data_IF_264177276459
#
_entry.id   IF_264177276459
#
_cell.length_a   1.000
_cell.length_b   1.000
_cell.length_c   1.000
_cell.angle_alpha   90.00
_cell.angle_beta   90.00
_cell.angle_gamma   90.00
#
_symmetry.space_group_name_H-M   'P 1'
#
loop_
_entity.id
_entity.type
_entity.pdbx_description
1 polymer ?
#
# COMPACT_ATOMS: atom_id res chain seq x y z
N UNK A 1 -9.93 20.57 -20.20
CA UNK A 1 -11.01 19.89 -19.54
C UNK A 1 -11.02 18.67 -18.74
N UNK A 2 -11.02 17.51 -19.83
CA UNK A 2 -10.88 16.15 -19.47
C UNK A 2 -9.23 16.10 -18.76
N UNK A 3 -8.42 16.74 -19.04
CA UNK A 3 -6.71 16.51 -18.36
C UNK A 3 -6.89 17.14 -16.83
N UNK A 4 -7.66 18.19 -16.80
CA UNK A 4 -7.94 18.58 -15.32
C UNK A 4 -8.86 17.89 -14.52
N UNK A 5 -9.90 16.70 -15.12
CA UNK A 5 -10.56 16.32 -14.44
C UNK A 5 -9.71 15.05 -13.69
N UNK A 6 -8.78 14.44 -14.78
CA UNK A 6 -8.03 13.28 -14.85
C UNK A 6 -6.80 13.55 -13.19
N UNK A 7 -6.21 14.82 -13.08
CA UNK A 7 -5.55 15.41 -12.25
C UNK A 7 -6.43 15.62 -10.89
N UNK A 8 -7.21 16.19 -11.12
CA UNK A 8 -8.43 16.17 -9.54
C UNK A 8 -8.18 14.95 -8.91
N UNK A 9 -9.17 13.93 -10.29
CA UNK A 9 -9.46 12.22 -9.46
C UNK A 9 -7.65 12.03 -9.10
N UNK A 10 -6.85 11.87 -9.77
CA UNK A 10 -5.25 11.33 -9.07
C UNK A 10 -4.76 12.13 -7.99
N UNK A 11 -5.34 13.39 -7.73
CA UNK A 11 -5.41 14.10 -6.28
C UNK A 11 -6.24 13.72 -5.53
N UNK A 12 -7.84 13.95 -5.75
CA UNK A 12 -8.77 12.80 -4.49
C UNK A 12 -7.73 11.42 -4.29
N UNK A 13 -7.51 10.81 -5.08
CA UNK A 13 -6.95 9.29 -4.63
C UNK A 13 -5.78 9.08 -3.91
N UNK A 14 -5.23 10.17 -3.83
CA UNK A 14 -3.93 10.46 -3.48
C UNK A 14 -4.28 10.84 -2.08
N UNK A 15 -4.72 11.54 -1.76
CA UNK A 15 -5.29 12.18 -0.11
C UNK A 15 -6.43 11.13 0.31
N UNK A 16 -6.77 10.12 -0.34
CA UNK A 16 -7.20 9.14 0.10
C UNK A 16 -6.52 8.00 0.71
N UNK A 17 -5.16 8.00 -0.12
CA UNK A 17 -3.79 7.33 0.11
C UNK A 17 -3.27 7.76 1.62
N UNK A 18 -2.90 8.96 1.34
CA UNK A 18 -2.54 9.68 2.26
C UNK A 18 -3.03 9.17 4.04
N UNK A 19 -4.58 9.30 3.72
CA UNK A 19 -5.24 9.17 5.06
C UNK A 19 -5.35 7.42 5.42
N UNK A 20 -5.91 6.80 4.48
CA UNK A 20 -5.79 5.16 4.19
C UNK A 20 -4.37 4.79 4.87
N UNK A 21 -3.03 5.23 4.45
CA UNK A 21 -2.12 4.86 5.09
C UNK A 21 -1.66 5.19 6.30
N UNK A 22 -1.72 6.38 6.64
CA UNK A 22 -1.85 7.19 7.86
C UNK A 22 -2.35 6.12 8.74
N UNK A 23 -3.48 5.96 8.93
CA UNK A 23 -4.90 4.86 9.70
C UNK A 23 -3.65 3.51 9.58
N UNK A 24 -3.68 3.10 8.76
CA UNK A 24 -2.65 1.31 8.76
C UNK A 24 -1.69 1.71 9.50
N UNK A 25 -0.34 2.89 9.44
CA UNK A 25 0.17 3.16 10.70
C UNK A 25 -0.05 3.57 12.06
N UNK A 26 -1.21 3.78 12.19
CA UNK A 26 -1.81 3.59 13.90
C UNK A 26 -2.34 2.58 14.04
N UNK A 27 -2.70 1.90 12.94
CA UNK A 27 -3.36 0.48 13.62
C UNK A 27 -2.31 -0.18 13.73
N UNK A 28 -1.23 -0.35 13.17
CA UNK A 28 -0.22 -1.26 13.47
C UNK A 28 0.61 -0.88 15.11
N UNK A 29 0.55 0.52 14.92
CA UNK A 29 1.21 0.54 16.19
C UNK A 29 0.44 0.48 17.38
N UNK A 30 -1.08 0.97 17.14
CA UNK A 30 -2.10 0.47 18.85
C UNK A 30 -2.37 -0.82 18.74
N UNK A 31 -2.87 -1.39 17.62
CA UNK A 31 -3.64 -2.81 17.25
C UNK A 31 -2.47 -4.10 16.73
N UNK A 32 -1.41 -4.20 16.96
CA UNK A 32 -0.49 -4.96 16.42
C UNK A 32 -0.80 -6.14 15.60
N UNK A 33 -1.33 -6.77 17.05
CA UNK A 33 -2.05 -8.41 17.04
C UNK A 33 -3.53 -8.48 16.01
N UNK A 34 -4.08 -7.48 16.22
CA UNK A 34 -6.02 -7.39 15.54
C UNK A 34 -6.02 -7.47 14.07
N UNK A 35 -5.14 -7.09 13.46
CA UNK A 35 -5.05 -7.57 12.19
C UNK A 35 -4.53 -8.86 11.90
N UNK A 36 -3.75 -9.58 12.02
CA UNK A 36 -3.37 -10.81 12.26
C UNK A 36 -4.68 -11.34 12.93
N UNK A 37 -4.93 -11.54 13.88
CA UNK A 37 -6.60 -12.19 14.12
C UNK A 37 -7.85 -12.25 13.30
N UNK A 38 -7.31 -10.96 12.76
CA UNK A 38 -8.65 -10.99 11.81
C UNK A 38 -8.29 -11.74 10.62
N UNK A 39 -6.93 -11.74 10.20
CA UNK A 39 -6.78 -12.32 9.03
C UNK A 39 -6.86 -13.75 9.15
N UNK A 40 -6.41 -14.33 10.24
CA UNK A 40 -6.24 -15.77 10.91
C UNK A 40 -7.53 -16.31 11.37
N UNK A 41 -8.48 -15.55 11.36
CA UNK A 41 -10.31 -15.98 11.63
C UNK A 41 -10.50 -16.04 10.20
N UNK A 42 -10.45 -15.23 9.18
CA UNK A 42 -10.71 -14.90 7.90
C UNK A 42 -9.95 -16.84 6.87
N UNK A 43 -8.81 -16.61 7.12
CA UNK A 43 -8.04 -17.94 6.90
C UNK A 43 -8.65 -19.38 7.52
N UNK A 44 -9.33 -19.67 8.44
CA UNK A 44 -9.79 -20.19 8.97
C UNK A 44 -11.48 -20.87 8.54
N UNK A 45 -12.28 -19.56 8.22
CA UNK A 45 -13.78 -19.20 7.68
C UNK A 45 -13.38 -19.81 6.40
N UNK A 46 -12.29 -19.52 5.64
CA UNK A 46 -11.74 -20.37 4.34
C UNK A 46 -11.30 -21.76 4.22
N UNK A 47 -10.41 -22.25 5.59
CA UNK A 47 -9.68 -23.46 5.27
C UNK A 47 -8.66 -23.28 4.71
N UNK A 48 -8.30 -22.32 5.07
CA UNK A 48 -6.91 -22.22 4.71
C UNK A 48 -5.61 -22.05 5.83
N UNK A 49 -4.40 -21.80 4.91
CA UNK A 49 -3.48 -21.77 6.42
C UNK A 49 -3.22 -20.72 7.45
N UNK A 50 -3.08 -21.01 8.67
CA UNK A 50 -3.19 -19.52 9.39
C UNK A 50 -1.45 -19.11 9.23
N UNK A 51 -0.98 -18.13 9.71
CA UNK A 51 0.17 -17.43 9.94
C UNK A 51 0.82 -17.90 11.48
N UNK A 52 1.24 -18.27 11.54
CA UNK A 52 1.77 -19.31 12.95
C UNK A 52 3.18 -17.79 13.31
N UNK A 53 2.52 -17.18 14.41
CA UNK A 53 2.79 -15.76 15.28
C UNK A 53 4.13 -16.29 15.61
N UNK A 54 5.36 -16.21 15.35
CA UNK A 54 6.82 -16.26 16.28
C UNK A 54 6.97 -14.86 16.96
N UNK A 55 6.59 -15.08 18.41
CA UNK A 55 6.61 -13.97 19.19
C UNK A 55 7.62 -12.87 18.68
N UNK A 56 8.88 -12.90 18.74
CA UNK A 56 9.80 -12.31 17.99
C UNK A 56 9.73 -11.27 16.59
N UNK A 57 9.38 -12.64 15.31
CA UNK A 57 9.64 -11.96 14.33
C UNK A 57 8.27 -10.93 14.06
N UNK A 58 6.81 -11.08 15.11
CA UNK A 58 6.06 -10.40 15.23
C UNK A 58 6.41 -8.97 15.32
N UNK A 59 7.02 -8.54 16.02
CA UNK A 59 7.74 -7.29 16.47
C UNK A 59 8.64 -7.00 15.61
N UNK A 60 9.33 -7.82 15.07
CA UNK A 60 10.37 -7.24 13.99
C UNK A 60 9.42 -6.19 12.82
N UNK A 61 8.82 -7.44 12.53
CA UNK A 61 7.81 -7.06 11.56
C UNK A 61 7.21 -5.80 11.49
N UNK A 62 6.91 -5.88 12.91
CA UNK A 62 6.12 -4.41 13.51
C UNK A 62 6.98 -3.10 13.10
N UNK A 63 8.01 -3.01 13.83
CA UNK A 63 9.12 -2.17 13.18
C UNK A 63 9.56 -1.78 11.76
N UNK A 64 9.48 -2.87 10.72
CA UNK A 64 9.30 -2.52 9.39
C UNK A 64 8.01 -1.70 9.05
N UNK A 65 6.53 -2.50 9.60
CA UNK A 65 5.28 -2.12 9.03
C UNK A 65 5.19 -0.18 9.18
N UNK A 66 5.27 -0.14 10.20
CA UNK A 66 4.53 0.97 11.08
C UNK A 66 5.56 2.71 10.33
N UNK A 67 6.57 2.32 10.00
CA UNK A 67 7.61 3.11 8.87
C UNK A 67 7.35 3.18 7.43
N UNK A 68 7.26 1.73 7.05
CA UNK A 68 7.06 1.62 5.78
C UNK A 68 5.46 2.65 5.54
N UNK A 69 4.25 2.25 6.55
CA UNK A 69 3.18 2.81 6.16
C UNK A 69 3.39 4.59 6.26
N UNK A 70 3.89 5.31 7.11
CA UNK A 70 3.86 6.64 7.46
C UNK A 70 5.38 6.88 5.96
N UNK A 71 6.10 6.06 5.27
CA UNK A 71 6.88 6.45 4.19
C UNK A 71 6.14 6.51 2.75
N UNK A 72 5.23 5.25 2.91
CA UNK A 72 3.89 5.44 1.75
C UNK A 72 2.89 6.76 1.90
N UNK A 73 2.63 6.83 2.96
CA UNK A 73 1.71 8.30 3.84
C UNK A 73 2.26 8.94 3.15
N UNK A 74 3.58 9.61 3.45
CA UNK A 74 4.18 10.96 3.03
C UNK A 74 4.46 11.15 1.53
N UNK A 75 4.73 9.75 0.59
CA UNK A 75 5.04 9.79 -0.75
C UNK A 75 3.64 10.50 -1.27
N UNK A 76 2.11 9.98 -1.16
CA UNK A 76 0.98 10.43 -1.39
C UNK A 76 0.90 11.82 -1.05
N UNK A 77 1.39 11.79 0.26
CA UNK A 77 1.08 13.75 0.72
C UNK A 77 1.93 14.66 0.17
N UNK A 78 2.94 14.40 -0.37
CA UNK A 78 4.36 15.09 -1.00
C UNK A 78 4.08 15.25 -2.45
N UNK A 79 3.39 14.35 -3.33
CA UNK A 79 2.95 14.10 -4.33
C UNK A 79 2.12 14.91 -4.76
N UNK A 80 0.84 15.73 -3.79
CA UNK A 80 -0.49 15.92 -3.72
C UNK A 80 -0.23 17.65 -3.22
N UNK A 81 0.54 18.39 -2.10
CA UNK A 81 1.55 19.51 -1.63
C UNK A 81 0.95 20.33 -2.30
N UNK A 82 1.24 20.41 -3.46
CA UNK A 82 1.69 21.70 -4.29
C UNK A 82 0.09 21.89 -5.42
N UNK A 83 0.03 22.95 -6.37
CA UNK A 83 -0.38 23.14 -7.26
C UNK A 83 -0.32 22.26 -8.36
N UNK A 84 0.67 21.48 -8.54
CA UNK A 84 0.80 20.41 -9.99
C UNK A 84 1.20 18.91 -8.87
N UNK A 85 0.86 18.04 -9.66
CA UNK A 85 1.21 16.44 -8.90
C UNK A 85 2.80 16.17 -9.28
N UNK A 86 3.83 16.03 -8.36
CA UNK A 86 4.86 15.52 -8.41
C UNK A 86 4.94 14.17 -9.31
N UNK A 87 5.21 13.51 -10.30
CA UNK A 87 5.33 12.37 -10.71
C UNK A 87 6.22 11.23 -9.85
N UNK A 88 7.31 11.87 -9.71
CA UNK A 88 7.94 10.60 -8.91
C UNK A 88 7.85 9.99 -7.54
N UNK A 89 7.17 11.05 -6.49
CA UNK A 89 6.97 10.46 -5.63
C UNK A 89 5.80 9.32 -5.58
N UNK A 90 5.07 9.39 -6.95
CA UNK A 90 3.82 8.71 -7.28
C UNK A 90 4.35 7.44 -7.73
N UNK A 91 5.33 7.51 -8.47
CA UNK A 91 6.57 6.62 -8.99
C UNK A 91 7.12 5.50 -7.72
N UNK A 92 7.48 6.69 -6.86
CA UNK A 92 8.08 5.33 -5.52
C UNK A 92 7.01 4.57 -4.83
N UNK A 93 6.02 5.46 -4.53
CA UNK A 93 4.49 4.81 -4.03
C UNK A 93 4.32 3.80 -4.90
N UNK A 94 4.14 3.46 -5.91
CA UNK A 94 3.54 2.40 -7.02
C UNK A 94 4.86 1.48 -7.10
N UNK A 95 6.00 1.75 -6.91
CA UNK A 95 6.97 0.96 -6.65
C UNK A 95 7.22 0.04 -5.34
N UNK A 96 7.24 1.02 -4.36
CA UNK A 96 6.45 0.47 -2.68
C UNK A 96 6.00 -0.71 -2.28
N UNK A 97 4.86 -0.82 -3.45
CA UNK A 97 3.61 -1.13 -3.25
C UNK A 97 3.60 -2.49 -4.34
N UNK A 98 4.20 -2.26 -4.99
CA UNK A 98 4.60 -3.19 -6.30
C UNK A 98 5.10 -4.71 -5.54
N UNK A 99 6.09 -3.75 -4.69
CA UNK A 99 7.33 -4.84 -4.47
C UNK A 99 6.42 -5.54 -3.01
N UNK A 100 5.88 -4.50 -2.45
CA UNK A 100 5.02 -5.27 -1.05
C UNK A 100 4.15 -6.62 -1.45
N UNK A 101 3.76 -6.14 -3.03
CA UNK A 101 2.43 -7.42 -3.29
C UNK A 101 3.12 -8.79 -3.86
N UNK A 102 4.43 -8.11 -4.88
CA UNK A 102 5.07 -9.50 -5.10
C UNK A 102 5.88 -10.30 -4.34
N UNK A 103 6.35 -9.57 -2.85
CA UNK A 103 6.78 -10.05 -2.01
C UNK A 103 5.95 -11.18 -1.05
N UNK A 104 4.58 -10.74 -1.33
CA UNK A 104 3.61 -10.95 -0.65
C UNK A 104 3.25 -12.36 -1.32
N UNK A 105 3.15 -12.39 -2.86
CA UNK A 105 2.97 -13.89 -3.72
C UNK A 105 3.79 -14.57 -3.61
N UNK A 106 5.05 -14.64 -3.62
CA UNK A 106 6.25 -15.20 -2.92
C UNK A 106 6.38 -15.96 -1.76
N UNK A 107 5.84 -14.93 -1.09
CA UNK A 107 5.61 -15.74 0.83
C UNK A 107 4.52 -16.51 0.23
N UNK A 108 3.52 -16.38 -0.28
CA UNK A 108 2.42 -17.35 -0.31
C UNK A 108 2.45 -18.41 -1.22
N UNK A 109 3.26 -18.58 -2.05
CA UNK A 109 3.51 -19.47 -2.95
C UNK A 109 4.61 -20.75 -2.65
N UNK A 110 5.57 -20.12 -1.50
CA UNK A 110 6.61 -21.15 -0.82
C UNK A 110 6.53 -20.62 0.71
N UNK A 111 5.41 -20.02 1.05
CA UNK A 111 5.35 -20.45 2.44
C UNK A 111 3.95 -21.44 2.92
N UNK A 112 3.44 -22.20 2.14
CA UNK A 112 2.57 -23.08 2.13
C UNK A 112 1.03 -22.48 2.36
N UNK A 113 1.05 -21.52 1.40
CA UNK A 113 -0.20 -20.56 0.51
C UNK A 113 -0.97 -20.19 1.76
N UNK A 114 -0.51 -18.93 3.11
CA UNK A 114 -0.77 -18.43 4.43
C UNK A 114 -1.72 -17.32 3.74
N UNK A 115 -3.07 -17.18 4.28
CA UNK A 115 -4.24 -16.47 3.85
C UNK A 115 -3.47 -15.41 3.50
N UNK A 116 -2.78 -14.54 5.28
CA UNK A 116 -2.39 -13.22 5.11
C UNK A 116 -1.56 -12.57 3.81
N UNK A 117 -0.70 -13.46 3.09
CA UNK A 117 0.21 -13.31 2.74
C UNK A 117 -0.63 -13.23 0.79
N UNK A 118 -1.64 -13.99 0.81
CA UNK A 118 -2.57 -14.07 -0.28
C UNK A 118 -3.53 -12.30 -0.28
N UNK A 119 -4.03 -11.88 0.55
CA UNK A 119 -4.67 -10.86 1.24
C UNK A 119 -4.19 -9.27 0.77
N UNK A 120 -2.47 -9.76 1.23
CA UNK A 120 -1.85 -8.32 1.30
C UNK A 120 -1.51 -8.45 -0.21
N UNK A 121 -1.11 -9.42 -1.22
CA UNK A 121 -0.77 -9.48 -2.64
C UNK A 121 -2.25 -8.59 -3.08
N UNK A 122 -3.32 -8.74 -3.19
CA UNK A 122 -4.27 -8.58 -3.97
C UNK A 122 -4.68 -6.81 -3.09
N UNK A 123 -4.64 -6.53 -2.06
CA UNK A 123 -4.43 -5.48 -1.45
C UNK A 123 -3.77 -4.25 -2.13
N UNK A 124 -2.37 -5.02 -2.20
CA UNK A 124 -1.36 -4.12 -2.85
C UNK A 124 -1.17 -3.94 -3.91
N UNK A 125 -1.54 -4.99 -4.74
CA UNK A 125 -1.56 -5.35 -6.49
C UNK A 125 -2.54 -3.89 -6.59
N UNK A 126 -3.93 -3.91 -5.96
CA UNK A 126 -4.92 -3.11 -6.63
C UNK A 126 -4.86 -1.45 -6.25
N UNK A 127 -3.83 -1.48 -5.03
CA UNK A 127 -3.60 -0.18 -5.01
C UNK A 127 -2.86 0.06 -5.96
N UNK A 128 -1.85 -0.86 -6.44
CA UNK A 128 -0.66 -0.28 -7.60
C UNK A 128 -1.60 -0.19 -9.18
N UNK A 129 -2.17 -1.19 -9.30
CA UNK A 129 -3.76 -1.09 -10.70
C UNK A 129 -4.16 0.31 -10.31
N UNK A 130 -4.79 0.84 -9.60
CA UNK A 130 -5.59 1.34 -9.25
C UNK A 130 -5.16 3.28 -10.05
N UNK A 131 -3.81 3.38 -9.32
CA UNK A 131 -2.90 4.16 -9.01
C UNK A 131 -2.24 4.39 -10.25
N UNK A 132 -1.75 3.62 -10.88
CA UNK A 132 -1.19 3.80 -12.23
C UNK A 132 -2.00 4.24 -12.97
N UNK A 133 -3.43 3.57 -13.19
CA UNK A 133 -4.93 3.84 -14.10
C UNK A 133 -5.14 5.44 -13.45
N UNK A 134 -5.21 6.01 -12.55
CA UNK A 134 -5.25 7.22 -12.47
C UNK A 134 -4.13 8.67 -13.16
N UNK A 135 -2.94 7.56 -12.99
CA UNK A 135 -1.45 8.51 -13.28
C UNK A 135 -1.47 7.96 -14.91
N UNK A 136 -1.36 7.51 -15.39
CA UNK A 136 -1.38 7.30 -16.88
C UNK A 136 -2.71 7.96 -17.34
N UNK A 137 -3.53 8.35 -16.97
CA UNK A 137 -4.14 9.23 -17.25
C UNK A 137 -4.08 10.83 -17.05
N UNK A 138 -3.29 11.07 -16.29
CA UNK A 138 -2.71 12.74 -15.20
C UNK A 138 -1.45 12.94 -15.94
N UNK A 139 -0.95 12.18 -16.90
CA UNK A 139 0.51 11.97 -17.03
C UNK A 139 0.94 13.30 -17.93
N UNK A 140 0.24 13.68 -18.68
CA UNK A 140 0.36 15.04 -19.42
C UNK A 140 0.52 16.12 -18.84
N UNK A 141 0.35 16.12 -17.44
CA UNK A 141 0.18 17.52 -16.71
C UNK A 141 0.55 16.79 -14.81
N UNK A 142 1.92 16.08 -14.86
CA UNK A 142 2.43 15.69 -13.89
C UNK A 142 3.78 16.43 -14.28
N UNK A 143 4.15 17.08 -13.12
CA UNK A 143 5.83 17.40 -12.91
C UNK A 143 6.68 16.01 -12.96
N UNK A 144 7.37 16.51 -13.81
CA UNK A 144 8.62 15.42 -13.56
C UNK A 144 10.13 16.54 -13.11
N UNK A 145 10.94 15.68 -12.36
CA UNK A 145 12.22 16.42 -12.04
C UNK A 145 13.13 16.74 -13.31
N UNK A 146 13.70 17.94 -13.23
CA UNK A 146 14.68 18.72 -14.49
C UNK A 146 15.86 17.71 -14.82
N UNK A 147 15.83 17.14 -15.95
CA UNK A 147 17.20 16.07 -16.07
C UNK A 147 18.56 17.31 -15.82
#
# INVERSE_FOLDING_TARGET
MALVIATRRLRLLLRVWTVVFALGAIDFFVFPYLTVRILNSTAKSLGMHEVVALNAGQDFWLTLAVPYMIVVAALSWVAQRGERIQAQPVQFLMLAKASSSLTSLALFVFGGFPYAFLANFVVDGAIVLITYWFYRAAKAELVFPAR
#
